data_IF_942379098936
#
_entry.id   IF_942379098936
#
_cell.length_a   1.000
_cell.length_b   1.000
_cell.length_c   1.000
_cell.angle_alpha   90.00
_cell.angle_beta   90.00
_cell.angle_gamma   90.00
#
_symmetry.space_group_name_H-M   'P 1'
#
loop_
_entity.id
_entity.type
_entity.pdbx_description
1 polymer ?
#
# COMPACT_ATOMS: atom_id res chain seq x y z
N UNK A 1 -10.31 19.25 -1.29
CA UNK A 1 -10.17 18.14 -0.22
C UNK A 1 -10.24 16.76 -0.69
N UNK A 2 -9.28 15.95 -0.53
CA UNK A 2 -8.99 14.53 -0.66
C UNK A 2 -9.87 13.80 -0.16
N UNK A 3 -11.15 13.30 -0.13
CA UNK A 3 -11.68 12.36 0.72
C UNK A 3 -11.09 11.24 0.78
N UNK A 4 -11.04 10.59 2.04
CA UNK A 4 -10.11 9.25 2.49
C UNK A 4 -10.86 8.35 1.88
N UNK A 5 -11.94 8.13 1.31
CA UNK A 5 -12.29 7.21 0.17
C UNK A 5 -11.46 7.03 -0.75
N UNK A 6 -10.84 8.45 -1.51
CA UNK A 6 -9.91 8.44 -2.52
C UNK A 6 -8.66 8.04 -2.35
N UNK A 7 -8.24 8.71 -1.02
CA UNK A 7 -7.01 8.16 -0.47
C UNK A 7 -6.63 6.25 -0.23
N UNK A 8 -7.39 5.73 0.15
CA UNK A 8 -7.68 4.18 0.73
C UNK A 8 -7.53 3.73 -0.94
N UNK A 9 -8.74 4.04 -2.29
CA UNK A 9 -8.78 3.67 -3.56
C UNK A 9 -7.54 4.05 -4.21
N UNK A 10 -6.28 5.15 -3.84
CA UNK A 10 -5.06 5.22 -4.59
C UNK A 10 -3.99 4.17 -3.99
N UNK A 11 -3.98 4.00 -2.53
CA UNK A 11 -3.36 3.42 -1.95
C UNK A 11 -3.05 1.94 -2.25
N UNK A 12 -4.17 1.39 -2.61
CA UNK A 12 -4.90 -0.17 -3.34
C UNK A 12 -4.18 0.17 -4.47
N UNK A 13 -4.54 0.74 -5.03
CA UNK A 13 -4.07 0.75 -6.49
C UNK A 13 -2.40 1.04 -6.57
N UNK A 14 -1.69 1.59 -5.85
CA UNK A 14 -0.34 1.69 -5.95
C UNK A 14 0.39 0.34 -5.24
N UNK A 15 -0.02 -0.69 -4.25
CA UNK A 15 -0.08 -1.89 -3.84
C UNK A 15 -0.13 -2.77 -4.93
N UNK A 16 -0.99 -2.80 -5.56
CA UNK A 16 -1.45 -3.76 -6.74
C UNK A 16 -0.04 -3.73 -7.81
N UNK A 17 0.14 -2.39 -8.16
CA UNK A 17 0.99 -1.87 -9.21
C UNK A 17 2.09 -2.49 -8.77
N UNK A 18 2.84 -2.24 -7.33
CA UNK A 18 4.18 -2.67 -6.97
C UNK A 18 4.21 -4.42 -6.78
N UNK A 19 3.07 -4.86 -6.51
CA UNK A 19 3.21 -6.23 -6.68
C UNK A 19 3.14 -6.78 -7.84
N UNK A 20 2.99 -6.61 -8.93
CA UNK A 20 3.10 -7.08 -10.04
C UNK A 20 4.74 -6.94 -10.57
N UNK A 21 5.10 -5.67 -10.20
CA UNK A 21 6.36 -5.40 -10.13
C UNK A 21 7.23 -6.31 -9.54
N UNK A 22 7.04 -6.64 -8.81
CA UNK A 22 7.60 -7.53 -7.50
C UNK A 22 7.22 -8.75 -8.63
N UNK A 23 6.39 -9.05 -8.97
CA UNK A 23 6.49 -10.45 -9.97
C UNK A 23 7.53 -10.44 -10.73
N UNK A 24 7.42 -9.33 -11.70
CA UNK A 24 8.39 -9.10 -13.01
C UNK A 24 10.11 -9.26 -12.57
N UNK A 25 9.90 -8.65 -11.37
CA UNK A 25 11.61 -8.65 -10.86
C UNK A 25 11.80 -10.04 -10.11
N UNK A 26 11.15 -10.84 -9.74
CA UNK A 26 11.46 -12.54 -9.25
C UNK A 26 11.59 -13.03 -10.71
N UNK A 27 10.68 -12.80 -11.66
CA UNK A 27 11.09 -13.02 -13.19
C UNK A 27 12.10 -13.14 -13.55
N UNK A 28 12.58 -11.58 -13.45
CA UNK A 28 13.95 -11.25 -13.73
C UNK A 28 14.80 -12.15 -12.73
N UNK A 29 14.88 -12.47 -12.19
CA UNK A 29 16.02 -13.00 -10.90
C UNK A 29 16.84 -11.59 -10.42
N UNK A 30 16.47 -10.85 -10.06
CA UNK A 30 16.58 -9.20 -8.85
C UNK A 30 15.83 -9.54 -7.69
N UNK A 31 16.75 -10.22 -6.66
CA UNK A 31 16.15 -10.45 -5.50
C UNK A 31 16.05 -9.20 -4.57
N UNK A 32 17.56 -8.30 -5.02
CA UNK A 32 17.62 -6.96 -4.27
C UNK A 32 16.59 -6.24 -4.60
N UNK A 33 15.83 -6.10 -5.64
CA UNK A 33 15.08 -5.13 -6.03
C UNK A 33 13.95 -5.95 -5.71
N UNK A 34 13.41 -7.22 -5.77
CA UNK A 34 12.60 -7.53 -5.27
C UNK A 34 12.40 -7.59 -3.54
N UNK A 35 13.29 -7.46 -3.01
CA UNK A 35 13.50 -7.14 -1.31
C UNK A 35 12.48 -5.72 -1.27
N UNK A 36 13.09 -4.95 -2.08
CA UNK A 36 12.92 -3.38 -1.97
C UNK A 36 11.44 -3.02 -2.26
N UNK A 37 10.37 -3.70 -2.92
CA UNK A 37 9.26 -3.96 -3.21
C UNK A 37 8.83 -4.20 -2.62
N UNK A 38 8.89 -5.44 -1.96
CA UNK A 38 8.34 -6.20 -0.81
C UNK A 38 8.22 -4.75 0.58
N UNK A 39 9.42 -4.14 0.84
CA UNK A 39 9.30 -3.29 1.55
C UNK A 39 8.82 -1.78 1.96
N UNK A 40 8.29 -1.56 0.16
CA UNK A 40 7.39 -0.57 0.16
C UNK A 40 5.83 -1.41 -0.18
N UNK A 41 5.90 -2.16 -0.35
CA UNK A 41 4.90 -2.77 -0.12
C UNK A 41 4.03 -3.01 1.29
N UNK A 42 4.70 -3.61 2.53
CA UNK A 42 4.56 -3.67 3.86
C UNK A 42 4.36 -2.35 4.14
N UNK A 43 5.37 -1.26 4.10
CA UNK A 43 5.12 0.08 4.08
C UNK A 43 3.41 0.94 3.55
N UNK A 44 3.03 0.55 2.43
CA UNK A 44 2.04 1.35 1.74
C UNK A 44 0.28 0.64 2.76
N UNK A 45 0.72 -0.90 3.02
CA UNK A 45 -0.17 -1.92 3.58
C UNK A 45 -0.06 -1.19 5.27
N UNK A 46 0.87 -0.49 5.91
CA UNK A 46 0.82 -0.08 7.82
C UNK A 46 0.09 1.46 7.05
N UNK A 47 0.44 2.50 6.19
CA UNK A 47 -0.13 3.18 5.78
C UNK A 47 -1.88 3.38 5.51
N UNK A 48 -2.23 1.93 5.09
CA UNK A 48 -3.39 2.11 4.52
C UNK A 48 -4.42 1.55 6.04
N UNK A 49 -3.76 0.44 6.83
CA UNK A 49 -4.32 0.08 8.44
C UNK A 49 -4.43 1.29 9.01
N UNK A 50 -3.41 2.62 8.99
CA UNK A 50 -3.51 3.94 9.88
C UNK A 50 -4.65 4.83 9.36
N UNK A 51 -5.01 4.85 8.22
CA UNK A 51 -6.34 5.43 7.62
C UNK A 51 -7.21 4.45 7.89
N UNK A 52 -7.48 3.44 7.37
CA UNK A 52 -8.41 2.49 8.30
C UNK A 52 -9.37 2.61 9.24
N UNK A 53 -7.87 2.74 10.59
CA UNK A 53 -8.24 2.69 11.90
C UNK A 53 -8.54 3.76 12.24
N UNK A 54 -8.08 4.88 11.91
CA UNK A 54 -8.41 6.37 12.18
C UNK A 54 -9.73 6.73 11.94
N UNK A 55 -10.32 6.31 11.10
CA UNK A 55 -11.94 5.94 10.32
C UNK A 55 -13.08 5.84 11.37
N UNK A 56 -12.24 4.79 12.28
CA UNK A 56 -13.25 4.04 13.25
C UNK A 56 -13.40 4.60 14.33
N UNK A 57 -12.90 6.13 14.45
CA UNK A 57 -13.00 6.90 15.62
C UNK A 57 -13.95 8.02 15.71
N UNK A 58 -15.38 7.94 15.47
CA UNK A 58 -16.51 8.54 15.44
C UNK A 58 -16.45 9.51 17.01
N UNK A 59 -16.26 10.72 16.57
CA UNK A 59 -16.04 11.93 17.87
C UNK A 59 -17.35 11.93 18.59
N UNK A 60 -17.00 11.43 20.07
CA UNK A 60 -18.07 11.08 21.12
C UNK A 60 -18.37 12.59 21.61
N UNK A 61 -19.56 12.68 21.30
CA UNK A 61 -20.74 13.45 21.76
C UNK A 61 -20.49 15.31 21.53
#
# INVERSE_FOLDING_TARGET
MHSGPQAIARLKSMVFLIEEALRIADEGDNPLFGAKLSDCIDCLQTALDDIIGTSSVKPQH
#
